data_IF_186879371826
#
_entry.id   IF_186879371826
#
_cell.length_a   1.000
_cell.length_b   1.000
_cell.length_c   1.000
_cell.angle_alpha   90.00
_cell.angle_beta   90.00
_cell.angle_gamma   90.00
#
_symmetry.space_group_name_H-M   'P 1'
#
loop_
_entity.id
_entity.type
_entity.pdbx_description
1 polymer ?
#
# COMPACT_ATOMS: atom_id res chain seq x y z
N UNK A 1 36.22 56.66 -46.67
CA UNK A 1 35.74 55.43 -47.06
C UNK A 1 35.60 54.84 -45.17
N UNK A 2 34.64 54.67 -44.51
CA UNK A 2 34.94 54.21 -43.19
C UNK A 2 34.00 52.90 -43.12
N UNK A 3 35.15 51.53 -43.14
CA UNK A 3 34.35 50.49 -43.19
C UNK A 3 33.98 50.05 -41.78
N UNK A 4 32.13 49.78 -41.13
CA UNK A 4 32.06 49.84 -39.75
C UNK A 4 31.82 48.15 -39.82
N UNK A 5 32.71 47.48 -38.81
CA UNK A 5 32.55 46.00 -38.32
C UNK A 5 31.88 45.87 -37.48
N UNK A 6 30.29 45.41 -38.20
CA UNK A 6 29.98 44.48 -37.24
C UNK A 6 30.24 43.32 -36.04
N UNK A 7 29.76 43.57 -35.03
CA UNK A 7 30.17 42.72 -33.79
C UNK A 7 29.88 41.21 -34.10
N UNK A 8 30.40 40.48 -33.59
CA UNK A 8 30.25 38.69 -33.75
C UNK A 8 29.07 38.44 -32.88
N UNK A 9 28.22 37.38 -33.44
CA UNK A 9 27.02 36.95 -32.84
C UNK A 9 27.17 36.76 -31.94
N UNK A 10 26.62 36.76 -30.65
CA UNK A 10 26.74 35.81 -29.28
C UNK A 10 25.71 34.32 -29.19
N UNK A 11 26.47 33.42 -29.39
CA UNK A 11 26.13 32.08 -28.99
C UNK A 11 25.65 31.76 -27.81
N UNK A 12 24.13 31.98 -27.64
CA UNK A 12 23.71 31.94 -26.43
C UNK A 12 23.56 30.46 -26.07
N UNK A 13 23.88 29.93 -24.36
CA UNK A 13 24.49 28.47 -24.09
C UNK A 13 22.86 27.54 -24.36
N UNK A 14 22.55 26.99 -25.39
CA UNK A 14 21.25 26.14 -25.07
C UNK A 14 21.01 24.89 -24.09
N UNK A 15 22.09 25.03 -22.98
CA UNK A 15 22.48 23.98 -22.10
C UNK A 15 21.49 23.81 -21.06
N UNK A 16 20.70 25.29 -20.80
CA UNK A 16 19.93 25.18 -19.63
C UNK A 16 18.05 24.67 -19.31
N UNK A 17 18.70 24.28 -20.56
CA UNK A 17 16.61 23.99 -21.22
C UNK A 17 16.60 22.67 -20.88
N UNK A 18 17.33 21.89 -20.99
CA UNK A 18 17.41 20.36 -20.65
C UNK A 18 17.31 19.68 -19.13
N UNK A 19 17.98 20.41 -18.40
CA UNK A 19 18.34 20.51 -17.08
C UNK A 19 16.74 20.37 -16.39
N UNK A 20 16.25 21.68 -16.86
CA UNK A 20 14.83 22.06 -16.33
C UNK A 20 13.72 21.09 -16.34
N UNK A 21 13.96 20.61 -17.92
CA UNK A 21 13.13 19.81 -18.31
C UNK A 21 13.07 18.49 -17.95
N UNK A 22 13.91 18.39 -17.05
CA UNK A 22 14.28 16.31 -16.46
C UNK A 22 13.85 16.57 -15.03
N UNK A 23 14.15 18.05 -14.33
CA UNK A 23 13.83 18.05 -13.32
C UNK A 23 12.15 18.42 -12.93
N UNK A 24 11.50 18.89 -14.12
CA UNK A 24 9.47 18.82 -13.64
C UNK A 24 9.58 17.23 -14.59
N UNK A 25 10.20 16.30 -15.35
CA UNK A 25 9.94 15.05 -15.50
C UNK A 25 9.96 14.01 -14.25
N UNK A 26 11.06 14.11 -13.17
CA UNK A 26 11.13 13.71 -12.10
C UNK A 26 9.57 14.17 -10.82
N UNK A 27 9.34 14.98 -10.91
CA UNK A 27 8.06 15.95 -10.06
C UNK A 27 6.83 14.57 -10.49
N UNK A 28 6.69 14.43 -11.76
CA UNK A 28 5.52 13.96 -12.24
C UNK A 28 5.59 12.72 -12.13
N UNK A 29 6.22 12.00 -10.91
CA UNK A 29 6.57 10.72 -10.63
C UNK A 29 6.13 10.17 -9.25
N UNK A 30 5.76 10.62 -8.82
CA UNK A 30 4.59 10.70 -7.64
C UNK A 30 3.68 10.09 -7.66
N UNK A 31 3.57 8.87 -7.63
CA UNK A 31 2.07 8.11 -7.95
C UNK A 31 1.45 8.37 -7.14
N UNK A 32 -0.33 8.79 -8.06
CA UNK A 32 -1.39 8.74 -6.98
C UNK A 32 -1.60 7.67 -6.40
N UNK A 33 -1.13 7.23 -5.45
CA UNK A 33 -1.48 6.26 -4.36
C UNK A 33 -2.84 6.21 -4.05
N UNK A 34 -3.16 5.18 -3.53
CA UNK A 34 -4.81 5.84 -2.28
C UNK A 34 -4.21 6.00 -0.95
N UNK A 35 -4.69 7.27 -0.39
CA UNK A 35 -4.71 7.86 0.63
C UNK A 35 -4.33 6.65 2.38
N UNK A 36 -3.23 6.97 2.67
CA UNK A 36 -2.82 5.99 3.64
C UNK A 36 -2.80 7.13 5.60
N UNK A 37 -2.90 6.72 6.76
CA UNK A 37 -2.82 6.68 7.77
C UNK A 37 -0.84 6.93 7.92
N UNK A 38 -0.03 6.43 6.97
CA UNK A 38 1.62 6.43 7.20
C UNK A 38 1.72 5.72 8.32
N UNK A 39 1.29 4.57 8.72
CA UNK A 39 1.23 3.72 9.16
C UNK A 39 1.72 2.41 8.58
N UNK A 40 2.26 1.34 9.42
CA UNK A 40 3.11 -0.14 8.65
C UNK A 40 1.80 -0.22 8.61
N UNK A 41 1.55 -2.27 7.53
CA UNK A 41 0.58 -2.70 7.57
C UNK A 41 0.82 -3.73 8.97
N UNK A 42 1.81 -4.21 9.38
CA UNK A 42 1.62 -4.98 11.28
C UNK A 42 1.55 -3.93 11.93
N UNK A 43 1.67 -2.75 12.31
CA UNK A 43 1.29 -1.61 13.16
C UNK A 43 -0.67 -1.55 12.58
N UNK A 44 -0.46 -1.74 12.19
CA UNK A 44 -2.42 -1.43 11.54
C UNK A 44 -2.92 -2.67 12.00
N UNK A 45 -2.67 -4.25 11.52
CA UNK A 45 -3.07 -5.48 12.02
C UNK A 45 -2.36 -5.42 13.50
N UNK A 46 -1.73 -5.10 14.25
CA UNK A 46 -1.62 -5.09 15.38
C UNK A 46 -2.56 -4.41 16.24
N UNK A 47 -3.27 -3.32 15.55
CA UNK A 47 -4.17 -2.32 16.16
C UNK A 47 -5.61 -3.15 16.26
N UNK A 48 -5.61 -3.34 14.88
CA UNK A 48 -6.97 -3.76 14.70
C UNK A 48 -7.58 -5.39 14.30
N UNK A 49 -6.54 -6.18 14.38
CA UNK A 49 -7.11 -7.32 13.61
C UNK A 49 -6.31 -8.54 14.75
N UNK A 50 -5.32 -7.97 15.01
CA UNK A 50 -4.82 -9.10 16.11
C UNK A 50 -5.54 -9.81 17.07
N UNK A 51 -6.03 -8.93 17.65
CA UNK A 51 -7.42 -9.11 19.14
C UNK A 51 -7.98 -10.51 18.73
N UNK A 52 -8.62 -10.67 17.14
CA UNK A 52 -9.44 -11.81 16.91
C UNK A 52 -8.61 -12.61 15.71
N UNK A 53 -7.82 -12.54 15.51
CA UNK A 53 -7.00 -13.01 13.82
C UNK A 53 -5.63 -13.57 14.99
N UNK A 54 -4.85 -13.31 16.06
CA UNK A 54 -3.59 -13.38 16.41
C UNK A 54 -3.12 -12.65 16.01
N UNK A 55 -1.33 -12.80 17.00
CA UNK A 55 -0.62 -11.82 15.98
C UNK A 55 0.14 -12.45 14.79
N UNK A 56 -0.03 -14.15 14.39
CA UNK A 56 0.21 -14.57 13.34
C UNK A 56 -0.67 -15.04 12.55
N UNK A 57 -2.27 -14.44 12.66
CA UNK A 57 -3.15 -15.17 11.70
C UNK A 57 -3.45 -16.26 12.12
N UNK A 58 -3.70 -16.76 13.21
CA UNK A 58 -3.93 -18.58 13.74
C UNK A 58 -5.21 -18.22 14.73
N UNK A 59 -5.16 -17.12 15.06
CA UNK A 59 -6.82 -16.92 15.47
C UNK A 59 -6.21 -17.08 16.96
N UNK A 60 -7.13 -15.58 17.84
CA UNK A 60 -6.69 -15.95 19.25
C UNK A 60 -7.79 -17.16 19.90
N UNK A 61 -7.18 -18.05 20.17
CA UNK A 61 -8.00 -19.21 21.19
C UNK A 61 -9.52 -19.00 21.55
N UNK A 62 -9.47 -18.16 22.55
CA UNK A 62 -10.85 -17.36 23.14
C UNK A 62 -11.92 -17.34 22.01
N UNK A 63 -11.51 -16.86 20.66
CA UNK A 63 -12.65 -15.93 19.73
C UNK A 63 -12.65 -17.05 19.17
N UNK A 64 -11.55 -18.24 18.66
CA UNK A 64 -12.03 -19.38 17.51
C UNK A 64 -13.16 -20.68 18.28
N UNK A 65 -13.43 -20.27 19.19
CA UNK A 65 -14.34 -21.14 19.90
C UNK A 65 -15.52 -20.54 19.66
N UNK A 66 -15.96 -19.45 19.59
CA UNK A 66 -17.10 -18.68 18.86
C UNK A 66 -17.38 -18.65 17.34
N UNK A 67 -16.10 -18.52 17.28
CA UNK A 67 -15.55 -17.84 15.67
C UNK A 67 -14.31 -18.71 15.10
N UNK A 68 -14.49 -19.58 14.59
CA UNK A 68 -13.56 -20.88 14.02
C UNK A 68 -12.98 -19.99 12.48
N UNK A 69 -13.56 -19.18 11.88
CA UNK A 69 -13.01 -18.66 10.50
C UNK A 69 -12.31 -17.03 11.48
N UNK A 70 -12.18 -17.16 12.66
CA UNK A 70 -11.08 -16.31 12.80
C UNK A 70 -9.75 -16.41 12.53
N UNK A 71 -9.45 -17.76 12.03
CA UNK A 71 -7.90 -18.48 11.65
C UNK A 71 -7.60 -18.07 10.17
N UNK A 72 -7.06 -17.48 10.12
CA UNK A 72 -6.74 -16.74 9.01
C UNK A 72 -6.20 -17.88 7.75
N UNK A 73 -5.84 -18.29 8.69
CA UNK A 73 -4.42 -19.95 7.19
C UNK A 73 -5.29 -21.00 6.86
N UNK A 74 -6.92 -21.18 7.57
CA UNK A 74 -7.94 -21.93 7.13
C UNK A 74 -8.65 -21.46 6.58
N UNK A 75 -8.44 -19.80 6.60
CA UNK A 75 -9.42 -18.85 5.73
C UNK A 75 -9.57 -19.15 4.06
N UNK A 76 -10.74 -20.08 3.17
CA UNK A 76 -10.41 -20.30 1.78
C UNK A 76 -10.08 -18.86 0.97
N UNK A 77 -10.59 -17.64 1.37
CA UNK A 77 -10.47 -16.59 0.45
C UNK A 77 -9.05 -16.01 0.58
N UNK A 78 -7.89 -16.27 2.01
CA UNK A 78 -6.67 -16.47 1.93
C UNK A 78 -5.86 -17.29 0.91
N UNK A 79 -6.26 -18.56 0.89
CA UNK A 79 -5.56 -19.76 0.44
C UNK A 79 -6.04 -19.51 -1.11
N UNK A 80 -6.82 -18.87 -1.43
CA UNK A 80 -7.28 -18.17 -2.96
C UNK A 80 -6.47 -17.46 -3.25
N UNK A 81 -5.42 -16.54 -2.08
CA UNK A 81 -5.02 -15.43 -2.67
C UNK A 81 -6.22 -13.87 -3.08
N UNK A 82 -7.32 -14.19 -2.52
CA UNK A 82 -8.60 -13.26 -3.70
C UNK A 82 -8.84 -12.04 -2.62
N UNK A 83 -7.88 -11.41 -3.22
CA UNK A 83 -7.53 -9.39 -2.80
C UNK A 83 -8.96 -9.07 -2.98
N UNK A 84 -9.72 -9.22 -3.77
CA UNK A 84 -11.11 -8.26 -3.73
C UNK A 84 -11.93 -8.46 -2.83
N UNK A 85 -12.37 -10.03 -2.41
CA UNK A 85 -13.20 -10.75 -1.34
C UNK A 85 -12.22 -10.55 -0.01
N UNK A 86 -11.17 -10.37 0.23
CA UNK A 86 -10.58 -10.10 1.36
C UNK A 86 -11.00 -8.47 1.38
N UNK A 87 -10.71 -7.41 1.11
CA UNK A 87 -10.53 -5.81 0.77
C UNK A 87 -11.69 -6.02 1.39
N UNK A 88 -13.19 -6.46 0.87
CA UNK A 88 -14.28 -6.48 1.20
C UNK A 88 -15.01 -7.00 2.79
N UNK A 89 -14.20 -7.77 3.15
CA UNK A 89 -14.01 -8.55 4.16
C UNK A 89 -13.63 -7.03 5.80
N UNK A 90 -12.40 -6.89 5.01
CA UNK A 90 -11.97 -5.79 6.14
C UNK A 90 -13.06 -4.51 6.07
N UNK A 91 -13.62 -3.98 5.20
CA UNK A 91 -14.41 -2.75 4.74
C UNK A 91 -15.64 -2.51 5.37
N UNK A 92 -16.45 -4.02 4.68
CA UNK A 92 -17.67 -4.08 5.34
C UNK A 92 -17.67 -5.30 6.57
N UNK A 93 -16.82 -5.79 6.69
CA UNK A 93 -17.38 -6.57 8.04
C UNK A 93 -18.12 -7.76 7.49
N UNK A 94 -17.73 -9.02 8.31
CA UNK A 94 -18.71 -10.36 8.03
C UNK A 94 -18.99 -11.21 9.25
N UNK A 95 -20.07 -11.27 9.44
CA UNK A 95 -20.40 -11.97 10.96
C UNK A 95 -20.36 -11.33 12.25
N UNK A 96 -19.15 -11.68 12.65
CA UNK A 96 -18.48 -11.08 14.43
C UNK A 96 -17.38 -9.97 13.88
N UNK A 97 -17.31 -10.07 12.24
CA UNK A 97 -16.22 -9.04 12.06
C UNK A 97 -16.87 -7.68 11.87
N UNK A 98 -16.20 -6.94 12.33
CA UNK A 98 -16.82 -5.32 12.18
C UNK A 98 -16.12 -4.98 11.50
N UNK A 99 -16.88 -3.82 10.64
CA UNK A 99 -16.79 -2.79 9.57
C UNK A 99 -15.27 -1.86 9.74
N UNK A 100 -14.19 -2.05 9.06
CA UNK A 100 -13.74 -0.81 9.19
C UNK A 100 -13.39 0.31 8.74
N UNK A 101 -14.38 0.40 7.03
CA UNK A 101 -14.38 1.76 6.59
C UNK A 101 -14.19 2.42 7.12
N UNK A 102 -14.83 2.91 8.07
CA UNK A 102 -14.87 4.30 9.05
C UNK A 102 -13.83 4.63 9.59
N UNK A 103 -12.24 3.56 10.05
CA UNK A 103 -11.58 3.71 10.71
C UNK A 103 -10.15 3.31 10.30
N UNK A 104 -10.07 3.23 8.64
CA UNK A 104 -8.60 3.08 7.87
C UNK A 104 -9.12 3.53 6.83
N UNK A 105 -8.15 4.10 6.31
CA UNK A 105 -7.83 4.69 4.90
C UNK A 105 -7.98 3.61 3.82
N UNK A 106 -8.13 4.15 2.74
CA UNK A 106 -8.57 3.02 1.54
C UNK A 106 -7.01 2.32 1.15
N UNK A 107 -5.52 3.29 1.19
CA UNK A 107 -4.64 2.08 1.00
C UNK A 107 -4.28 1.92 2.34
N UNK A 108 -4.61 1.98 3.35
CA UNK A 108 -4.26 1.12 4.82
C UNK A 108 -4.72 0.02 4.46
N UNK A 109 -6.20 -0.67 4.08
CA UNK A 109 -6.55 -1.54 3.66
C UNK A 109 -5.82 -2.19 2.74
N UNK A 110 -5.50 -1.72 1.47
CA UNK A 110 -4.60 -2.31 0.62
C UNK A 110 -3.63 -2.95 1.27
N UNK A 111 -3.05 -2.25 2.28
CA UNK A 111 -1.51 -2.60 2.76
C UNK A 111 -2.10 -3.99 3.69
N UNK A 112 -3.36 -4.08 4.49
CA UNK A 112 -3.63 -4.88 5.21
C UNK A 112 -3.62 -6.54 4.49
N UNK A 113 -4.41 -6.47 3.27
CA UNK A 113 -4.85 -7.26 2.75
C UNK A 113 -3.65 -7.93 1.80
N UNK A 114 -2.63 -7.11 1.83
CA UNK A 114 -1.04 -8.04 1.66
C UNK A 114 -0.39 -8.70 2.52
N UNK A 115 -0.77 -7.56 3.91
CA UNK A 115 -0.26 -8.04 4.90
C UNK A 115 -0.89 -9.61 5.28
N UNK A 116 -1.91 -9.98 5.42
CA UNK A 116 -2.54 -11.41 5.67
C UNK A 116 -2.50 -12.17 4.39
N UNK A 117 -1.87 -11.70 3.10
CA UNK A 117 -1.72 -12.46 2.47
C UNK A 117 -0.49 -13.52 2.63
N UNK A 118 0.22 -12.64 3.27
CA UNK A 118 1.83 -12.89 3.67
C UNK A 118 2.06 -13.48 4.82
N UNK A 119 1.16 -13.40 5.76
CA UNK A 119 0.86 -14.30 7.22
C UNK A 119 0.86 -16.07 7.11
N UNK A 120 -0.14 -15.90 5.68
CA UNK A 120 -0.24 -17.38 5.20
C UNK A 120 0.63 -17.97 5.12
N UNK A 121 1.70 -17.72 3.45
CA UNK A 121 2.44 -17.84 3.19
C UNK A 121 3.51 -19.05 3.96
N UNK A 122 3.38 -20.17 4.12
CA UNK A 122 4.26 -20.79 4.88
C UNK A 122 5.61 -20.34 4.70
N UNK A 123 7.03 -20.15 5.52
CA UNK A 123 7.99 -19.63 5.17
C UNK A 123 8.66 -20.67 4.41
N UNK A 124 8.92 -20.60 3.19
CA UNK A 124 9.46 -21.28 2.23
C UNK A 124 10.73 -21.18 2.90
N UNK A 125 11.16 -22.58 4.13
CA UNK A 125 11.79 -22.51 4.64
C UNK A 125 12.90 -23.11 3.59
N UNK A 126 13.68 -22.70 3.40
CA UNK A 126 15.41 -22.56 3.23
C UNK A 126 15.61 -24.08 2.57
#
# INVERSE_FOLDING_TARGET
MSGERLPPAASAPLAGGLLAALALAALAAQGCGAPTSGKSAAELYGEHCSRCHGSDGRGDQRVLTLSPNADLTRSPLVQRRARGPIHLRITQGYGSMPAFSHKLELGDVDLLVDYVLELEAPSRAR
#
